data_IF_037346687313
#
_entry.id   IF_037346687313
#
_cell.length_a   1.000
_cell.length_b   1.000
_cell.length_c   1.000
_cell.angle_alpha   90.00
_cell.angle_beta   90.00
_cell.angle_gamma   90.00
#
_symmetry.space_group_name_H-M   'P 1'
#
loop_
_entity.id
_entity.type
_entity.pdbx_description
1 polymer ?
#
# COMPACT_ATOMS: atom_id res chain seq x y z
N UNK A 1 16.13 -12.28 -3.34
CA UNK A 1 16.42 -10.81 -2.91
C UNK A 1 14.89 -10.23 -1.74
N UNK A 2 15.07 -9.38 -1.09
CA UNK A 2 14.92 -9.16 0.07
C UNK A 2 13.66 -7.97 -0.04
N UNK A 3 12.28 -8.46 0.21
CA UNK A 3 11.45 -7.67 0.48
C UNK A 3 10.19 -7.55 1.27
N UNK A 4 10.55 -6.83 2.22
CA UNK A 4 9.47 -6.39 3.37
C UNK A 4 8.53 -5.85 2.78
N UNK A 5 6.93 -6.36 3.23
CA UNK A 5 5.64 -5.68 3.01
C UNK A 5 4.90 -5.54 4.74
N UNK A 6 4.50 -4.20 4.49
CA UNK A 6 3.41 -3.57 6.13
C UNK A 6 2.56 -3.50 5.14
N UNK A 7 1.27 -3.81 6.23
CA UNK A 7 -0.23 -3.66 6.06
C UNK A 7 -0.62 -2.47 6.55
N UNK A 8 -1.59 -1.58 6.66
CA UNK A 8 -2.01 -0.47 7.21
C UNK A 8 -3.55 -0.40 7.06
N UNK A 9 -4.14 -1.74 6.52
CA UNK A 9 -5.46 -1.30 6.13
C UNK A 9 -5.93 -0.61 4.97
N UNK A 10 -7.06 0.19 4.83
CA UNK A 10 -8.03 0.25 3.81
C UNK A 10 -8.35 -0.09 2.71
N UNK A 11 -8.95 0.10 2.29
CA UNK A 11 -10.10 -0.15 1.31
C UNK A 11 -9.62 -2.05 0.31
N UNK A 12 -8.42 -1.63 0.25
CA UNK A 12 -7.97 -3.13 -0.14
C UNK A 12 -8.13 -4.31 0.91
N UNK A 13 -8.03 -3.87 1.86
CA UNK A 13 -8.51 -4.96 2.96
C UNK A 13 -10.03 -4.86 3.77
N UNK A 14 -10.96 -4.07 2.83
CA UNK A 14 -12.48 -4.09 3.69
C UNK A 14 -13.10 -5.48 3.53
N UNK A 15 -13.81 -5.69 3.95
CA UNK A 15 -14.96 -6.92 4.25
C UNK A 15 -16.02 -6.31 4.73
N UNK A 16 -17.40 -6.88 4.15
CA UNK A 16 -18.67 -6.64 4.06
C UNK A 16 -19.39 -7.30 5.59
N UNK A 17 -19.59 -6.62 6.64
CA UNK A 17 -20.70 -7.22 8.15
C UNK A 17 -21.92 -7.52 7.70
N UNK A 18 -22.28 -8.36 7.69
CA UNK A 18 -23.86 -8.91 7.33
C UNK A 18 -24.57 -8.04 8.43
N UNK A 19 -24.36 -8.60 9.90
CA UNK A 19 -25.01 -8.32 11.11
C UNK A 19 -25.18 -6.69 11.19
N UNK A 20 -24.05 -5.72 10.64
CA UNK A 20 -24.20 -4.15 10.90
C UNK A 20 -24.50 -3.74 9.35
N UNK A 21 -24.36 -4.29 8.46
CA UNK A 21 -24.70 -3.72 7.05
C UNK A 21 -23.73 -2.47 6.60
N UNK A 22 -22.32 -3.12 6.99
CA UNK A 22 -21.22 -1.98 6.90
C UNK A 22 -19.90 -2.48 6.20
N UNK A 23 -19.15 -1.98 5.77
CA UNK A 23 -17.84 -1.89 5.63
C UNK A 23 -16.94 -1.85 6.74
N UNK A 24 -15.87 -3.11 6.65
CA UNK A 24 -15.09 -2.65 8.02
C UNK A 24 -13.22 -2.94 7.52
N UNK A 25 -12.13 -2.63 7.98
CA UNK A 25 -11.35 -3.06 7.66
C UNK A 25 -11.25 -4.34 8.23
N UNK A 26 -10.57 -5.48 7.74
CA UNK A 26 -10.26 -6.58 7.93
C UNK A 26 -8.79 -7.06 7.93
N UNK A 27 -9.03 -8.52 7.97
CA UNK A 27 -7.41 -8.77 7.63
C UNK A 27 -6.78 -8.64 6.59
N UNK A 28 -5.15 -8.57 6.29
CA UNK A 28 -4.64 -8.03 5.18
C UNK A 28 -4.57 -8.86 4.00
N UNK A 29 -5.32 -8.61 2.95
CA UNK A 29 -5.20 -9.42 1.50
C UNK A 29 -4.05 -9.56 1.22
N UNK A 30 -3.54 -8.67 1.29
CA UNK A 30 -1.99 -9.17 0.42
C UNK A 30 -1.32 -10.33 0.62
N UNK A 31 -1.21 -10.97 1.27
CA UNK A 31 -0.87 -12.80 1.43
C UNK A 31 -1.72 -13.50 0.60
N UNK A 32 -2.73 -13.34 0.81
CA UNK A 32 -3.82 -13.86 -0.27
C UNK A 32 -3.42 -13.96 -1.38
N UNK A 33 -3.85 -12.62 -2.14
CA UNK A 33 -2.97 -12.16 -3.89
C UNK A 33 -1.94 -12.68 -3.76
N UNK A 34 -0.97 -12.82 -3.41
CA UNK A 34 0.56 -13.24 -3.42
C UNK A 34 0.47 -14.66 -3.57
N UNK A 35 -0.40 -15.30 -3.09
CA UNK A 35 -0.48 -16.60 -2.71
C UNK A 35 -1.37 -17.40 -3.92
N UNK A 36 -2.04 -16.48 -5.06
CA UNK A 36 -2.80 -16.43 -6.15
C UNK A 36 -2.19 -16.56 -7.33
N UNK A 37 -1.46 -15.12 -7.10
CA UNK A 37 -0.39 -15.23 -8.03
C UNK A 37 0.81 -15.82 -8.25
N UNK A 38 1.27 -16.70 -7.29
CA UNK A 38 1.59 -18.04 -6.85
C UNK A 38 3.77 -17.63 -7.22
N UNK A 39 3.51 -16.90 -6.17
CA UNK A 39 5.14 -16.37 -6.08
C UNK A 39 5.97 -17.43 -5.49
N UNK A 40 7.20 -17.84 -5.75
CA UNK A 40 8.08 -18.84 -5.43
C UNK A 40 8.26 -18.64 -3.82
N UNK A 41 8.74 -17.36 -3.84
CA UNK A 41 9.13 -16.72 -2.54
C UNK A 41 8.27 -15.64 -2.29
N UNK A 42 7.34 -15.86 -0.78
CA UNK A 42 6.24 -14.91 -0.28
C UNK A 42 7.19 -14.07 0.79
N UNK A 43 6.75 -12.96 0.51
CA UNK A 43 7.64 -12.09 1.52
C UNK A 43 7.40 -12.32 2.76
N UNK A 44 7.66 -11.53 3.79
CA UNK A 44 6.88 -11.84 5.07
C UNK A 44 6.14 -10.38 5.10
N UNK A 45 4.61 -10.56 5.74
CA UNK A 45 3.79 -9.75 5.50
C UNK A 45 4.10 -9.38 7.22
N UNK A 46 3.74 -7.94 7.67
CA UNK A 46 3.86 -7.54 8.87
C UNK A 46 2.60 -6.64 8.74
N UNK A 47 1.47 -6.87 9.94
CA UNK A 47 0.25 -6.15 10.36
C UNK A 47 0.45 -4.69 11.27
N UNK A 48 1.05 -3.30 10.51
CA UNK A 48 1.45 -2.60 11.32
C UNK A 48 0.36 -1.36 12.05
N UNK A 49 -0.74 -1.61 10.84
CA UNK A 49 -2.24 -1.42 11.53
C UNK A 49 -3.38 -1.27 10.41
N UNK A 50 -4.67 -1.54 10.98
CA UNK A 50 -5.89 -1.78 10.81
C UNK A 50 -6.80 -0.80 10.69
N UNK A 51 -6.62 0.25 9.92
CA UNK A 51 -7.68 1.69 9.86
C UNK A 51 -7.80 2.06 8.41
N UNK A 52 -8.76 2.61 8.61
CA UNK A 52 -9.07 3.26 7.20
C UNK A 52 -7.76 4.52 6.95
N UNK A 53 -7.56 5.22 5.73
CA UNK A 53 -7.03 5.47 5.84
C UNK A 53 -7.02 7.36 5.91
N UNK A 54 -8.66 7.34 6.46
CA UNK A 54 -9.25 8.94 6.99
C UNK A 54 -9.15 8.53 8.21
N UNK A 55 -9.49 7.69 9.01
CA UNK A 55 -8.86 7.68 10.35
C UNK A 55 -7.29 7.61 11.06
N UNK A 56 -6.46 8.25 9.86
CA UNK A 56 -4.70 7.98 10.55
C UNK A 56 -4.06 9.30 10.62
N UNK A 57 -3.71 9.30 11.26
CA UNK A 57 -2.92 10.85 11.85
C UNK A 57 -1.33 10.89 12.03
N UNK A 58 -0.88 11.39 12.53
CA UNK A 58 0.54 11.81 11.78
C UNK A 58 1.51 10.40 13.20
N UNK A 59 1.09 10.28 14.10
CA UNK A 59 1.54 9.05 14.89
C UNK A 59 1.75 7.76 14.19
N UNK A 60 0.66 7.71 13.43
CA UNK A 60 0.28 6.54 12.66
C UNK A 60 1.51 6.39 11.66
N UNK A 61 1.70 7.50 11.07
CA UNK A 61 2.50 7.61 9.85
C UNK A 61 4.22 7.99 10.37
N UNK A 62 4.12 7.97 12.10
CA UNK A 62 5.67 7.73 12.29
C UNK A 62 6.05 6.57 13.02
N UNK A 63 5.02 5.83 12.95
CA UNK A 63 5.07 4.15 13.26
C UNK A 63 5.49 3.87 12.14
N UNK A 64 4.89 3.91 10.92
CA UNK A 64 5.25 2.91 9.66
C UNK A 64 6.31 3.99 8.82
N UNK A 65 6.70 5.24 9.43
CA UNK A 65 7.85 5.19 9.13
C UNK A 65 9.05 4.71 9.81
N UNK A 66 9.14 4.07 11.51
CA UNK A 66 10.17 3.73 11.99
C UNK A 66 9.76 2.40 11.53
N UNK A 67 9.37 1.59 11.46
CA UNK A 67 9.05 0.50 10.31
C UNK A 67 9.68 0.34 9.19
N UNK A 68 9.44 0.73 8.56
CA UNK A 68 10.02 1.01 7.20
C UNK A 68 12.06 1.63 7.66
N UNK A 69 12.07 2.21 8.53
CA UNK A 69 13.47 2.34 8.57
C UNK A 69 14.28 1.40 8.89
N UNK A 70 13.45 1.04 10.48
CA UNK A 70 14.28 -0.15 10.81
C UNK A 70 14.21 -1.52 10.17
N UNK A 71 13.65 -1.61 9.19
CA UNK A 71 13.69 -2.77 8.78
C UNK A 71 14.92 -3.24 8.27
N UNK A 72 15.43 -4.86 8.02
CA UNK A 72 16.50 -4.39 7.05
C UNK A 72 16.59 -5.15 5.00
N UNK A 73 15.05 -4.69 5.30
CA UNK A 73 15.19 -5.07 3.94
C UNK A 73 15.58 -3.60 2.86
N UNK A 74 16.09 -3.74 1.73
CA UNK A 74 16.14 -2.68 0.86
C UNK A 74 15.05 -2.26 0.34
N UNK A 75 14.41 -2.82 -0.16
CA UNK A 75 12.38 -3.20 -0.63
C UNK A 75 11.30 -3.00 -0.18
N UNK A 76 11.00 -2.27 0.43
CA UNK A 76 9.61 -1.89 0.89
C UNK A 76 8.22 -2.02 0.15
N UNK A 77 7.29 -2.57 0.69
CA UNK A 77 5.93 -2.39 0.10
C UNK A 77 4.92 -2.38 0.84
N UNK A 78 4.31 -1.15 1.06
CA UNK A 78 3.12 -0.81 1.99
C UNK A 78 1.99 -0.55 1.30
N UNK A 79 1.17 -1.99 1.97
CA UNK A 79 -0.41 -1.59 1.33
C UNK A 79 -1.45 -0.95 2.36
N UNK A 80 -1.96 0.04 1.70
CA UNK A 80 -1.89 1.55 2.58
C UNK A 80 -4.22 1.97 1.91
N UNK A 81 -4.57 2.80 3.03
CA UNK A 81 -5.87 3.01 2.08
C UNK A 81 -5.65 4.45 1.03
N UNK A 82 -6.34 4.66 -0.06
CA UNK A 82 -6.20 5.81 -0.82
C UNK A 82 -6.22 6.60 -0.57
N UNK A 83 -6.76 7.17 0.35
CA UNK A 83 -7.68 9.06 0.60
C UNK A 83 -6.15 9.57 1.13
N UNK A 84 -5.61 8.69 1.84
CA UNK A 84 -4.30 9.57 2.78
C UNK A 84 -2.88 8.98 2.22
N UNK A 85 -2.92 7.80 1.02
CA UNK A 85 -1.51 7.68 1.00
C UNK A 85 -0.66 8.39 0.23
N UNK A 86 -1.07 8.92 -0.59
CA UNK A 86 -0.13 10.41 -0.79
C UNK A 86 0.85 11.26 0.54
N UNK A 87 -0.08 11.55 1.57
CA UNK A 87 -0.10 11.83 2.83
C UNK A 87 1.15 11.05 3.54
N UNK A 88 1.26 9.87 3.56
CA UNK A 88 1.91 8.83 4.32
C UNK A 88 3.42 8.61 3.39
N UNK A 89 3.24 8.54 1.65
CA UNK A 89 4.51 8.88 1.34
C UNK A 89 5.22 9.72 1.24
N UNK A 90 4.57 10.98 1.70
CA UNK A 90 5.59 12.37 2.10
C UNK A 90 6.52 12.30 3.52
N UNK A 91 5.30 11.41 4.08
CA UNK A 91 6.23 11.39 5.55
C UNK A 91 7.28 10.03 5.60
N UNK A 92 7.37 9.56 4.31
CA UNK A 92 8.35 8.66 4.01
C UNK A 92 9.99 8.89 3.42
N UNK A 93 9.71 9.96 2.99
CA UNK A 93 10.87 10.60 2.11
C UNK A 93 11.83 10.70 2.77
N UNK A 94 13.10 11.19 2.60
CA UNK A 94 13.79 11.23 3.47
C UNK A 94 15.09 9.70 4.03
N UNK A 95 14.29 8.85 3.74
CA UNK A 95 14.76 6.88 4.41
C UNK A 95 15.32 6.83 3.35
N UNK A 96 17.06 6.93 3.67
CA UNK A 96 17.77 6.59 2.91
C UNK A 96 18.43 5.11 2.23
N UNK A 97 18.27 4.76 1.09
CA UNK A 97 18.92 3.30 0.48
C UNK A 97 18.19 2.36 0.07
N UNK A 98 16.80 2.73 0.38
CA UNK A 98 15.70 2.30 0.20
C UNK A 98 14.64 2.49 -1.28
N UNK A 99 13.99 1.33 -1.94
CA UNK A 99 12.86 1.66 -2.68
C UNK A 99 11.96 1.59 -1.78
N UNK A 100 11.29 2.22 -1.59
CA UNK A 100 9.44 2.19 -0.79
C UNK A 100 8.44 2.63 -1.64
N UNK A 101 7.56 1.67 -1.91
CA UNK A 101 6.25 1.82 -3.09
C UNK A 101 5.31 1.72 -2.04
N UNK A 102 3.93 2.50 -2.38
CA UNK A 102 3.18 2.43 -1.85
C UNK A 102 1.88 2.16 -2.77
N UNK A 103 0.99 1.61 -2.28
CA UNK A 103 -0.06 0.66 -3.18
C UNK A 103 -1.64 0.45 -2.57
N UNK A 104 -2.71 0.14 -2.57
CA UNK A 104 -4.08 0.29 -2.17
C UNK A 104 -4.73 -0.43 -3.52
N UNK A 105 -6.04 -0.16 -3.25
CA UNK A 105 -7.18 -0.54 -3.79
C UNK A 105 -8.66 0.65 -3.94
N UNK A 106 -8.98 0.46 -4.91
CA UNK A 106 -10.39 1.57 -4.59
C UNK A 106 -11.80 0.58 -4.18
N UNK A 107 -11.37 -0.95 -4.50
CA UNK A 107 -12.07 -1.66 -4.42
C UNK A 107 -11.75 -3.20 -3.00
N UNK A 108 -12.52 -3.79 -2.70
CA UNK A 108 -12.01 -4.19 -1.33
C UNK A 108 -11.19 -5.66 -2.23
N UNK A 109 -10.43 -6.08 -1.82
CA UNK A 109 -9.48 -6.91 -2.45
C UNK A 109 -9.99 -8.92 -2.57
N UNK A 110 -11.21 -8.49 -2.05
CA UNK A 110 -12.15 -10.11 -1.81
C UNK A 110 -13.30 -9.91 -3.59
N UNK A 111 -13.18 -8.39 -3.95
CA UNK A 111 -14.12 -8.71 -4.93
C UNK A 111 -13.44 -9.09 -6.29
N UNK A 112 -14.11 -9.86 -6.95
CA UNK A 112 -14.15 -10.43 -8.58
C UNK A 112 -13.59 -9.01 -9.29
N UNK A 113 -14.21 -8.16 -8.75
CA UNK A 113 -13.69 -6.85 -10.28
C UNK A 113 -12.78 -5.90 -9.45
N UNK A 114 -12.46 -6.37 -8.68
CA UNK A 114 -11.14 -5.50 -7.72
C UNK A 114 -10.13 -5.21 -8.07
N UNK A 115 -9.53 -3.56 -8.46
CA UNK A 115 -8.33 -3.30 -8.64
C UNK A 115 -7.01 -3.57 -7.79
N UNK A 116 -7.04 -4.46 -7.22
CA UNK A 116 -6.28 -4.78 -5.81
C UNK A 116 -4.94 -5.89 -6.96
N UNK A 117 -5.48 -6.55 -7.41
CA UNK A 117 -4.45 -7.74 -7.53
C UNK A 117 -3.65 -7.03 -8.99
N UNK A 118 -3.99 -6.17 -9.45
CA UNK A 118 -3.56 -5.03 -11.19
C UNK A 118 -2.63 -4.18 -9.69
N UNK A 119 -2.71 -3.61 -9.28
CA UNK A 119 -2.05 -2.56 -8.47
C UNK A 119 -1.44 -3.19 -7.47
N UNK A 120 -1.37 -4.33 -7.13
CA UNK A 120 -0.21 -5.60 -6.02
C UNK A 120 0.82 -5.95 -7.16
N UNK A 121 0.31 -6.43 -7.95
CA UNK A 121 1.06 -6.79 -9.15
C UNK A 121 2.08 -5.48 -9.30
N UNK A 122 1.75 -4.59 -10.00
CA UNK A 122 2.35 -3.19 -10.26
C UNK A 122 3.33 -2.78 -9.39
N UNK A 123 2.89 -2.82 -8.77
CA UNK A 123 3.68 -2.35 -6.85
C UNK A 123 4.87 -3.00 -6.96
N UNK A 124 4.93 -4.85 -6.68
CA UNK A 124 5.76 -5.53 -6.61
C UNK A 124 6.99 -5.96 -7.43
N UNK A 125 6.55 -5.26 -8.88
CA UNK A 125 7.32 -5.13 -10.19
C UNK A 125 8.01 -3.85 -9.38
N UNK A 126 7.51 -2.42 -9.79
CA UNK A 126 7.79 -1.46 -9.12
C UNK A 126 9.15 -1.67 -7.75
N UNK A 127 8.64 -1.83 -6.79
CA UNK A 127 9.96 -1.91 -5.55
C UNK A 127 10.83 -3.05 -5.97
N UNK A 128 10.83 -3.64 -6.88
CA UNK A 128 11.94 -4.38 -7.94
C UNK A 128 13.22 -3.68 -8.74
N UNK A 129 12.35 -2.99 -9.13
CA UNK A 129 12.74 -1.97 -10.58
C UNK A 129 13.69 -0.63 -10.54
N UNK A 130 12.60 0.45 -9.48
CA UNK A 130 12.78 1.74 -9.33
C UNK A 130 13.95 1.87 -8.73
N UNK A 131 14.82 3.04 -8.60
CA UNK A 131 15.55 3.42 -7.49
C UNK A 131 15.27 3.83 -6.08
N UNK A 132 16.18 3.49 -5.68
CA UNK A 132 15.87 4.01 -3.68
C UNK A 132 15.18 5.46 -3.99
N UNK A 133 14.08 5.43 -3.70
CA UNK A 133 12.84 6.61 -3.14
C UNK A 133 11.25 6.18 -2.96
N UNK A 134 10.60 7.50 -3.05
CA UNK A 134 8.71 6.57 -2.29
C UNK A 134 8.95 6.67 -3.59
N UNK A 135 7.38 5.59 -3.72
CA UNK A 135 6.87 6.25 -5.03
C UNK A 135 5.21 5.71 -4.49
N UNK A 136 4.20 6.06 -5.07
CA UNK A 136 2.78 5.52 -4.94
C UNK A 136 3.03 4.93 -6.43
N UNK A 137 2.02 4.08 -6.00
CA UNK A 137 1.74 2.83 -7.55
C UNK A 137 0.29 2.78 -7.26
N UNK A 138 -0.24 3.23 -8.25
CA UNK A 138 -1.82 2.60 -8.61
C UNK A 138 -2.20 3.30 -9.78
N UNK A 139 -3.29 3.04 -10.40
CA UNK A 139 -3.98 3.12 -11.45
C UNK A 139 -3.29 3.20 -12.94
N UNK A 140 -2.14 1.93 -12.74
CA UNK A 140 -1.35 1.46 -14.12
C UNK A 140 -0.40 2.11 -13.99
N UNK A 141 0.07 3.30 -12.97
CA UNK A 141 1.25 3.94 -12.97
C UNK A 141 2.03 4.19 -11.70
N UNK A 142 3.07 4.47 -11.84
CA UNK A 142 3.88 4.62 -10.40
C UNK A 142 4.30 5.93 -10.61
N UNK A 143 4.24 6.69 -9.26
CA UNK A 143 4.61 8.17 -9.63
C UNK A 143 5.57 8.22 -8.25
N UNK A 144 6.58 9.03 -8.14
CA UNK A 144 6.88 9.60 -7.21
C UNK A 144 6.43 10.48 -6.11
N UNK A 145 6.63 10.23 -4.67
CA UNK A 145 5.86 10.99 -3.60
C UNK A 145 5.88 12.16 -3.63
N UNK A 146 6.52 13.13 -4.62
CA UNK A 146 6.88 14.64 -4.21
C UNK A 146 5.88 15.16 -5.70
N UNK A 147 5.62 13.90 -6.67
CA UNK A 147 4.65 14.38 -7.70
C UNK A 147 3.66 14.03 -7.70
N UNK A 148 3.01 13.69 -6.94
CA UNK A 148 1.46 12.70 -7.12
C UNK A 148 0.62 13.65 -6.14
N UNK A 149 -0.78 13.28 -6.83
CA UNK A 149 -2.03 13.66 -5.79
C UNK A 149 -3.18 12.52 -6.15
N UNK A 150 -3.62 12.62 -5.18
CA UNK A 150 -5.28 11.78 -5.71
C UNK A 150 -6.34 12.71 -6.22
N UNK A 151 -7.17 13.01 -7.49
CA UNK A 151 -8.24 13.30 -7.98
C UNK A 151 -8.87 12.77 -7.58
N UNK A 152 -9.70 13.82 -6.40
CA UNK A 152 -11.36 13.12 -6.09
C UNK A 152 -12.59 13.01 -7.09
N UNK A 153 -12.34 14.12 -7.94
CA UNK A 153 -13.50 14.05 -9.02
C UNK A 153 -13.45 12.51 -9.43
N UNK A 154 -12.19 12.55 -10.35
CA UNK A 154 -11.94 11.23 -11.13
C UNK A 154 -11.72 9.35 -10.50
N UNK A 155 -11.31 9.67 -8.91
CA UNK A 155 -11.45 9.06 -8.57
C UNK A 155 -10.11 8.17 -8.49
N UNK A 156 -8.53 8.54 -8.93
CA UNK A 156 -7.61 8.37 -9.39
C UNK A 156 -6.47 8.60 -8.90
N UNK A 157 -4.88 8.54 -9.22
CA UNK A 157 -3.92 8.83 -9.05
C UNK A 157 -3.58 9.64 -10.16
N UNK A 158 -2.83 11.00 -9.93
CA UNK A 158 -1.91 11.71 -11.26
C UNK A 158 -1.10 12.52 -10.84
N UNK A 159 -0.26 12.87 -11.68
CA UNK A 159 0.80 13.63 -11.55
C UNK A 159 0.53 15.12 -11.11
N UNK A 160 1.17 15.62 -10.38
CA UNK A 160 1.19 16.94 -10.39
C UNK A 160 2.27 17.81 -11.26
#
# INVERSE_FOLDING_TARGET
>A
MKIAIFTTGGTIDKVYFDAKGAYHVGAPMVRELLVHARLEDIPEVVELLRKDSLEMNDDDRQLIRTAVAECDAPRVLVTHGTDTMVATAKALQGIGGKTIVLTGALQPGRFADSDAAFNLGLAFGAVQLCPPGVYVVANGAVFPADKVRKNLELNRFETV
#
